data_IF_654147174839
#
_entry.id   IF_654147174839
#
_cell.length_a   1.000
_cell.length_b   1.000
_cell.length_c   1.000
_cell.angle_alpha   90.00
_cell.angle_beta   90.00
_cell.angle_gamma   90.00
#
_symmetry.space_group_name_H-M   'P 1'
#
loop_
_entity.id
_entity.type
_entity.pdbx_description
1 polymer ?
#
# COMPACT_ATOMS: atom_id res chain seq x y z
N UNK A 1 13.59 -16.98 -15.92
CA UNK A 1 14.34 -15.68 -15.33
C UNK A 1 13.69 -15.67 -14.32
N UNK A 2 14.37 -14.94 -12.65
CA UNK A 2 14.14 -14.68 -11.87
C UNK A 2 12.71 -13.43 -11.80
N UNK A 3 11.70 -13.55 -11.90
CA UNK A 3 10.73 -12.30 -11.75
C UNK A 3 11.43 -11.54 -10.80
N UNK A 4 11.74 -10.40 -11.01
CA UNK A 4 12.15 -8.77 -10.19
C UNK A 4 11.31 -8.22 -9.51
N UNK A 5 11.44 -8.23 -7.83
CA UNK A 5 10.21 -7.92 -7.06
C UNK A 5 10.49 -6.53 -6.88
N UNK A 6 9.41 -5.99 -6.67
CA UNK A 6 9.38 -4.64 -6.38
C UNK A 6 9.78 -4.31 -4.77
N UNK A 7 10.60 -4.51 -4.33
CA UNK A 7 11.24 -3.61 -3.65
C UNK A 7 11.21 -2.58 -2.76
N UNK A 8 11.06 -2.72 -1.00
CA UNK A 8 10.68 -1.37 -0.70
C UNK A 8 12.14 -0.30 -0.67
N UNK A 9 13.26 -1.32 -0.80
CA UNK A 9 14.50 -0.20 -1.19
C UNK A 9 15.28 0.36 0.00
N UNK A 10 14.90 -0.25 1.25
CA UNK A 10 15.42 -0.47 2.44
C UNK A 10 16.61 -0.94 2.57
N UNK A 11 17.74 -0.95 3.24
CA UNK A 11 18.81 -1.70 3.67
C UNK A 11 18.13 -3.04 4.83
N UNK A 12 18.67 -3.55 4.96
CA UNK A 12 17.88 -4.64 6.88
C UNK A 12 16.55 -4.85 6.04
N UNK A 13 15.79 -4.03 5.73
CA UNK A 13 14.48 -4.53 5.78
C UNK A 13 14.75 -5.35 4.10
N UNK A 14 15.01 -5.26 3.24
CA UNK A 14 15.13 -6.23 1.51
C UNK A 14 16.11 -7.09 2.45
N UNK A 15 16.35 -7.26 3.03
CA UNK A 15 16.91 -8.40 3.56
C UNK A 15 15.76 -9.71 3.83
N UNK A 16 15.24 -9.11 4.94
CA UNK A 16 13.86 -9.48 5.59
C UNK A 16 12.61 -9.92 4.43
N UNK A 17 12.32 -8.55 4.01
CA UNK A 17 11.34 -8.65 2.53
C UNK A 17 12.09 -8.00 1.31
N UNK A 18 12.25 -9.01 0.51
CA UNK A 18 12.72 -8.59 -0.88
C UNK A 18 11.98 -7.89 -1.49
N UNK A 19 10.61 -7.77 -1.87
CA UNK A 19 10.12 -6.85 -1.70
C UNK A 19 8.47 -8.01 -2.37
N UNK A 20 7.61 -7.20 -3.34
CA UNK A 20 6.50 -7.59 -3.88
C UNK A 20 5.91 -8.40 -5.11
N UNK A 21 5.70 -9.33 -5.60
CA UNK A 21 5.64 -10.11 -6.68
C UNK A 21 4.24 -9.69 -7.54
N UNK A 22 4.22 -9.22 -8.26
CA UNK A 22 2.89 -8.95 -9.27
C UNK A 22 1.95 -10.21 -8.89
N UNK A 23 1.19 -9.84 -8.53
CA UNK A 23 -0.14 -10.43 -8.24
C UNK A 23 -0.48 -10.59 -6.95
N UNK A 24 0.61 -9.76 -6.02
CA UNK A 24 0.14 -10.02 -4.82
C UNK A 24 -0.53 -8.93 -4.15
N UNK A 25 -1.56 -9.18 -3.72
CA UNK A 25 -2.12 -8.18 -2.08
C UNK A 25 -1.51 -8.60 -0.76
N UNK A 26 -0.88 -7.28 -0.40
CA UNK A 26 -0.52 -6.67 0.60
C UNK A 26 -1.31 -5.72 1.70
N UNK A 27 -1.10 -6.10 2.86
CA UNK A 27 -1.44 -5.30 4.01
C UNK A 27 -0.21 -4.39 4.81
N UNK A 28 -0.12 -3.25 4.69
CA UNK A 28 0.83 -2.50 5.51
C UNK A 28 -0.49 -1.88 6.46
N UNK A 29 0.31 -1.62 7.53
CA UNK A 29 -0.43 -1.16 9.19
C UNK A 29 0.65 -0.99 9.97
N UNK A 30 -0.36 -0.41 11.30
CA UNK A 30 0.88 0.13 12.85
C UNK A 30 1.24 1.32 12.89
N UNK A 31 2.07 1.94 12.03
CA UNK A 31 2.05 3.47 12.78
C UNK A 31 1.72 4.45 11.47
N UNK A 32 1.74 5.41 11.50
CA UNK A 32 1.65 6.41 10.74
C UNK A 32 2.41 6.67 9.47
N UNK A 33 3.52 6.06 9.94
CA UNK A 33 4.61 5.46 8.65
C UNK A 33 4.25 5.30 7.46
N UNK A 34 3.40 4.30 7.18
CA UNK A 34 2.73 3.93 6.68
C UNK A 34 2.63 4.30 5.13
N UNK A 35 1.80 6.25 5.52
CA UNK A 35 1.29 6.89 4.66
C UNK A 35 2.76 7.30 3.98
N UNK A 36 3.65 7.29 4.60
CA UNK A 36 4.66 8.37 4.02
C UNK A 36 5.46 7.24 2.90
N UNK A 37 5.72 5.45 3.35
CA UNK A 37 6.18 4.89 2.88
C UNK A 37 4.70 4.41 1.68
N UNK A 38 3.79 4.16 1.44
CA UNK A 38 2.83 4.22 -0.05
C UNK A 38 3.28 5.24 -0.73
N UNK A 39 3.38 6.79 -0.28
CA UNK A 39 4.17 7.93 -1.27
C UNK A 39 5.22 7.72 -1.94
N UNK A 40 6.22 6.84 -1.14
CA UNK A 40 7.61 6.31 -1.70
C UNK A 40 7.08 5.10 -2.63
N UNK A 41 6.18 4.50 -2.21
CA UNK A 41 6.10 3.04 -3.10
C UNK A 41 5.45 3.82 -4.65
N UNK A 42 4.69 4.66 -4.65
CA UNK A 42 4.34 5.36 -5.52
C UNK A 42 4.97 5.77 -6.65
N UNK A 43 6.10 6.90 -6.11
CA UNK A 43 7.20 7.43 -7.06
C UNK A 43 8.20 6.15 -7.67
N UNK A 44 8.45 5.43 -6.72
CA UNK A 44 9.08 3.75 -6.98
C UNK A 44 8.86 3.17 -8.26
N UNK A 45 7.74 2.83 -8.45
CA UNK A 45 6.73 2.12 -9.28
C UNK A 45 7.05 2.63 -10.63
N UNK A 46 6.97 4.15 -11.06
CA UNK A 46 7.33 4.71 -11.79
C UNK A 46 8.53 4.99 -12.23
N UNK A 47 9.96 4.38 -11.43
CA UNK A 47 11.33 4.08 -12.41
C UNK A 47 11.11 3.01 -13.07
N UNK A 48 12.15 3.09 -13.92
CA UNK A 48 12.31 1.45 -14.71
C UNK A 48 12.78 0.09 -14.25
N UNK A 49 12.52 -0.82 -14.47
CA UNK A 49 12.74 -2.09 -13.94
C UNK A 49 13.82 -2.24 -13.77
N UNK A 50 14.99 -1.86 -14.55
CA UNK A 50 16.37 -1.97 -14.01
C UNK A 50 16.89 -1.00 -12.83
N UNK A 51 15.99 -0.11 -12.09
CA UNK A 51 16.35 0.57 -10.89
C UNK A 51 15.51 0.24 -10.20
N UNK A 52 14.95 -0.93 -9.87
CA UNK A 52 14.06 -1.58 -9.15
C UNK A 52 12.41 -1.04 -9.42
N UNK A 53 12.41 -1.00 -10.07
CA UNK A 53 10.56 0.28 -10.23
C UNK A 53 10.38 -0.64 -11.18
N UNK A 54 8.97 -0.37 -11.28
CA UNK A 54 7.41 -1.18 -12.71
C UNK A 54 7.65 -0.61 -13.50
N UNK A 55 8.08 0.12 -14.01
CA UNK A 55 7.90 1.18 -15.78
C UNK A 55 6.63 1.56 -15.29
N UNK A 56 5.67 1.98 -14.38
CA UNK A 56 4.50 2.10 -14.67
C UNK A 56 3.65 3.34 -13.90
N UNK A 57 2.70 3.24 -14.55
CA UNK A 57 1.59 4.28 -13.41
C UNK A 57 1.34 3.51 -12.35
N UNK A 58 -0.02 4.34 -11.32
CA UNK A 58 -0.19 4.10 -10.28
C UNK A 58 -1.69 4.31 -9.91
N UNK A 59 -2.52 3.38 -9.76
CA UNK A 59 -3.86 3.78 -9.25
C UNK A 59 -3.99 4.01 -7.72
N UNK A 60 -4.06 5.13 -7.50
CA UNK A 60 -4.59 5.93 -5.64
C UNK A 60 -5.61 5.57 -5.47
N UNK A 61 -6.61 4.75 -4.56
CA UNK A 61 -7.93 5.16 -4.10
C UNK A 61 -7.55 5.86 -2.37
N UNK A 62 -7.64 6.56 -2.54
CA UNK A 62 -7.67 7.46 -1.00
C UNK A 62 -8.60 7.20 -0.30
N UNK A 63 -8.92 6.24 0.71
CA UNK A 63 -10.01 6.16 1.64
C UNK A 63 -10.08 7.11 3.20
N UNK A 64 -8.46 7.03 2.87
CA UNK A 64 -7.99 8.02 4.33
C UNK A 64 -8.28 9.73 4.35
N UNK A 65 -8.33 10.05 3.30
CA UNK A 65 -7.51 11.41 2.84
C UNK A 65 -6.16 11.63 3.32
N UNK A 66 -5.86 10.61 2.85
CA UNK A 66 -4.07 10.39 2.90
C UNK A 66 -2.94 10.67 1.56
N UNK A 67 -3.85 11.23 0.64
CA UNK A 67 -2.66 11.34 -0.31
C UNK A 67 -2.47 13.18 -0.39
N UNK A 68 -0.63 13.46 -0.25
CA UNK A 68 -0.51 14.38 0.01
C UNK A 68 0.25 15.09 -1.18
N UNK A 69 0.02 15.95 -1.91
CA UNK A 69 0.23 16.44 -3.74
C UNK A 69 2.04 16.99 -3.05
N UNK A 70 1.98 17.72 -2.16
CA UNK A 70 3.63 18.73 -1.71
C UNK A 70 4.62 17.51 -1.41
N UNK A 71 3.94 16.62 -0.71
CA UNK A 71 4.94 15.42 -0.26
C UNK A 71 5.38 14.32 -1.17
N UNK A 72 4.55 13.98 -2.43
CA UNK A 72 4.79 13.47 -3.85
C UNK A 72 5.79 14.15 -4.68
N UNK A 73 5.26 15.70 -4.40
CA UNK A 73 6.80 16.69 -5.04
C UNK A 73 7.64 16.66 -4.65
N UNK A 74 7.63 16.88 -3.46
CA UNK A 74 9.31 17.09 -2.85
C UNK A 74 9.68 15.68 -2.88
N UNK A 75 9.24 14.48 -2.85
CA UNK A 75 9.97 12.82 -2.87
C UNK A 75 10.45 12.72 -4.05
N UNK A 76 9.80 13.29 -4.95
CA UNK A 76 10.10 13.32 -6.58
C UNK A 76 11.58 13.43 -6.85
N UNK A 77 11.56 15.06 -6.11
CA UNK A 77 12.79 15.90 -6.02
C UNK A 77 13.74 15.30 -6.23
N UNK A 78 14.38 14.57 -4.53
CA UNK A 78 15.26 14.07 -3.74
C UNK A 78 15.02 12.46 -5.07
N UNK A 79 14.70 11.89 -5.06
CA UNK A 79 14.65 11.36 -6.62
C UNK A 79 15.23 11.36 -7.82
N UNK A 80 15.75 13.17 -7.83
CA UNK A 80 16.01 13.72 -8.99
C UNK A 80 14.70 13.61 -10.71
N UNK A 81 13.90 13.42 -10.23
CA UNK A 81 12.64 12.88 -11.11
C UNK A 81 11.71 13.98 -11.28
N UNK A 82 11.02 14.69 -12.47
CA UNK A 82 10.13 15.89 -12.38
C UNK A 82 9.00 15.43 -11.95
N UNK A 83 8.71 16.52 -10.70
CA UNK A 83 7.30 16.44 -9.98
C UNK A 83 6.33 15.83 -10.70
N UNK A 84 6.24 16.92 -11.92
CA UNK A 84 4.70 16.96 -12.74
C UNK A 84 4.79 16.06 -13.37
N UNK A 85 5.75 15.18 -14.28
CA UNK A 85 5.29 14.03 -14.60
C UNK A 85 5.08 12.56 -13.77
N UNK A 86 5.82 12.67 -12.48
CA UNK A 86 5.84 11.71 -11.41
C UNK A 86 3.92 12.39 -10.82
N UNK A 87 3.61 13.17 -10.73
CA UNK A 87 1.84 13.15 -10.56
C UNK A 87 1.12 12.81 -11.75
N UNK A 88 1.35 13.26 -12.75
CA UNK A 88 0.58 12.91 -14.15
C UNK A 88 0.66 11.28 -14.40
N UNK A 89 1.26 10.30 -13.76
CA UNK A 89 1.27 9.52 -13.48
C UNK A 89 0.84 8.41 -12.47
N UNK A 90 -0.16 9.00 -11.36
CA UNK A 90 -0.58 8.16 -10.18
C UNK A 90 -1.86 9.16 -10.55
N UNK A 91 -3.33 8.24 -10.71
CA UNK A 91 -4.66 8.47 -11.03
C UNK A 91 -5.02 8.25 -9.57
N UNK A 92 -5.47 9.67 -9.04
CA UNK A 92 -6.22 9.44 -7.74
C UNK A 92 -8.13 9.03 -7.90
N UNK A 93 -8.15 8.84 -7.15
CA UNK A 93 -9.69 8.53 -6.42
C UNK A 93 -10.01 8.27 -5.42
N UNK A 94 -10.85 9.65 -4.98
CA UNK A 94 -11.24 9.86 -3.44
C UNK A 94 -12.92 9.54 -3.34
N UNK A 95 -12.54 8.42 -2.24
CA UNK A 95 -13.75 8.25 -1.75
C UNK A 95 -14.36 9.25 0.03
N UNK A 96 -15.38 9.29 0.38
CA UNK A 96 -16.14 10.26 1.17
C UNK A 96 -16.79 9.12 1.78
N UNK A 97 -17.53 8.12 1.51
CA UNK A 97 -18.23 6.98 2.38
C UNK A 97 -17.75 5.97 1.49
N UNK A 98 -18.19 4.85 2.30
CA UNK A 98 -18.26 3.04 2.35
C UNK A 98 -18.81 3.08 0.87
N UNK A 99 -20.11 3.28 0.73
CA UNK A 99 -20.80 2.95 -0.76
C UNK A 99 -19.73 3.29 -2.07
N UNK A 100 -19.27 4.42 -1.57
CA UNK A 100 -18.14 4.76 -2.80
C UNK A 100 -17.09 4.26 -2.72
N UNK A 101 -16.49 3.93 -1.99
CA UNK A 101 -14.77 3.12 -1.98
C UNK A 101 -15.96 2.16 -2.24
N UNK A 102 -16.62 0.85 -1.91
CA UNK A 102 -17.19 0.18 -2.66
C UNK A 102 -17.35 -0.39 -3.74
N UNK A 103 -17.79 1.12 -4.50
CA UNK A 103 -18.01 1.00 -5.54
C UNK A 103 -17.02 1.30 -6.63
N UNK A 104 -15.74 2.08 -6.13
CA UNK A 104 -14.76 2.25 -6.74
C UNK A 104 -13.92 1.29 -6.80
N UNK A 105 -13.66 0.09 -5.94
CA UNK A 105 -13.26 -0.71 -6.01
C UNK A 105 -14.11 -2.42 -7.06
N UNK A 106 -15.20 -2.71 -6.68
CA UNK A 106 -15.86 -3.49 -7.30
C UNK A 106 -16.28 -2.82 -8.60
N UNK A 107 -16.32 -1.91 -8.80
CA UNK A 107 -17.00 -1.63 -9.98
C UNK A 107 -15.89 -0.88 -11.37
N UNK A 108 -15.23 0.06 -10.33
CA UNK A 108 -14.72 0.75 -11.01
C UNK A 108 -12.86 0.27 -11.85
N UNK A 109 -12.10 0.11 -10.68
CA UNK A 109 -11.30 -0.78 -10.93
C UNK A 109 -10.53 -0.89 -11.88
N UNK A 110 -11.21 -2.69 -12.62
CA UNK A 110 -10.61 -3.12 -13.54
C UNK A 110 -10.49 -2.09 -14.64
N UNK A 111 -11.38 -1.26 -15.32
CA UNK A 111 -11.47 -0.29 -16.35
C UNK A 111 -10.44 0.97 -16.24
N UNK A 112 -10.44 1.27 -14.80
CA UNK A 112 -9.03 1.95 -14.39
C UNK A 112 -8.13 1.63 -14.49
N UNK A 113 -7.76 0.25 -14.05
CA UNK A 113 -6.21 -0.17 -14.22
C UNK A 113 -5.77 -0.56 -15.71
N UNK A 114 -6.63 -0.81 -16.50
CA UNK A 114 -6.67 -1.33 -17.70
C UNK A 114 -6.60 0.25 -18.50
N UNK A 115 -7.42 1.05 -18.89
CA UNK A 115 -7.03 2.73 -19.01
C UNK A 115 -5.80 3.47 -18.43
N UNK A 116 -5.61 3.22 -17.46
CA UNK A 116 -4.21 3.95 -17.10
C UNK A 116 -2.86 2.98 -16.91
N UNK A 117 -2.88 1.71 -17.65
CA UNK A 117 -1.90 0.81 -17.59
C UNK A 117 -1.33 1.03 -16.14
N UNK A 118 -1.80 0.74 -15.21
CA UNK A 118 -0.97 0.92 -13.77
C UNK A 118 -0.67 -0.69 -13.30
N UNK A 119 0.53 -0.80 -12.82
CA UNK A 119 0.69 -2.05 -12.05
C UNK A 119 0.95 -1.71 -10.56
N UNK A 120 0.47 -0.84 -10.24
CA UNK A 120 0.63 -0.85 -8.54
C UNK A 120 -0.94 0.46 -8.24
N UNK A 121 -1.52 -0.56 -7.36
CA UNK A 121 -3.12 0.37 -6.95
C UNK A 121 -2.43 0.13 -5.75
N UNK A 122 -2.60 1.40 -4.68
CA UNK A 122 -2.71 1.49 -3.69
C UNK A 122 -4.28 2.21 -3.23
N UNK A 123 -4.69 1.41 -1.94
CA UNK A 123 -5.65 1.52 -0.97
C UNK A 123 -5.60 1.92 0.29
N UNK A 124 -5.78 3.29 0.23
CA UNK A 124 -5.36 4.30 1.38
C UNK A 124 -6.74 3.77 2.43
N UNK A 125 -6.47 3.41 3.71
CA UNK A 125 -7.12 3.85 4.99
C UNK A 125 -8.39 2.35 4.52
N UNK A 126 -8.02 1.55 3.83
CA UNK A 126 -9.19 0.59 3.16
C UNK A 126 -10.54 0.33 4.24
N UNK A 127 -10.34 0.22 5.41
CA UNK A 127 -11.49 0.32 6.45
C UNK A 127 -12.14 1.36 7.33
N UNK A 128 -11.39 2.64 6.96
CA UNK A 128 -12.10 3.95 7.99
C UNK A 128 -13.40 4.10 7.74
N UNK A 129 -14.15 4.10 6.70
CA UNK A 129 -15.83 3.99 6.20
C UNK A 129 -16.25 3.09 7.00
N UNK A 130 -15.96 1.90 7.06
CA UNK A 130 -16.39 0.84 7.44
C UNK A 130 -16.83 0.80 8.94
N UNK A 131 -16.11 1.92 9.97
CA UNK A 131 -15.99 1.99 11.16
C UNK A 131 -17.33 2.77 11.91
N UNK A 132 -17.45 3.33 10.98
CA UNK A 132 -18.99 4.44 10.92
C UNK A 132 -19.94 3.47 11.84
N UNK A 133 -20.77 4.41 12.59
CA UNK A 133 -21.74 3.64 13.60
C UNK A 133 -22.89 4.02 12.91
N UNK A 134 -23.18 4.40 11.67
CA UNK A 134 -24.41 4.73 11.54
C UNK A 134 -24.21 3.50 10.56
N UNK A 135 -23.68 2.52 10.21
CA UNK A 135 -23.66 1.33 9.01
C UNK A 135 -23.49 0.12 9.97
N UNK A 136 -24.96 0.20 9.78
CA UNK A 136 -25.20 -2.11 10.65
C UNK A 136 -23.82 -2.74 10.92
N UNK A 137 -23.39 -3.41 11.75
CA UNK A 137 -22.16 -4.19 11.98
C UNK A 137 -22.02 -5.72 10.85
N UNK A 138 -23.26 -5.78 11.19
CA UNK A 138 -23.21 -7.27 9.55
C UNK A 138 -23.43 -7.06 8.20
N UNK A 139 -24.01 -5.42 7.91
CA UNK A 139 -23.81 -5.06 7.25
C UNK A 139 -22.12 -4.31 6.50
N UNK A 140 -21.55 -3.93 7.14
CA UNK A 140 -20.39 -3.64 7.56
C UNK A 140 -19.47 -5.06 7.15
N UNK A 141 -19.19 -5.85 7.91
CA UNK A 141 -19.21 -6.87 7.79
C UNK A 141 -18.64 -8.07 6.35
N UNK A 142 -20.36 -8.05 5.83
CA UNK A 142 -20.57 -8.82 4.65
C UNK A 142 -20.01 -8.06 3.52
N UNK A 143 -19.97 -6.10 3.17
CA UNK A 143 -19.80 -5.70 2.47
C UNK A 143 -18.42 -6.01 2.46
N UNK A 144 -17.26 -5.94 3.36
CA UNK A 144 -16.36 -5.38 2.99
C UNK A 144 -15.22 -7.00 2.98
N UNK A 145 -16.20 -7.96 3.65
CA UNK A 145 -16.11 -9.88 3.20
C UNK A 145 -15.81 -9.58 1.50
N UNK A 146 -16.61 -8.92 0.65
CA UNK A 146 -16.96 -8.84 -0.61
C UNK A 146 -15.35 -8.29 -1.49
N UNK A 147 -15.42 -7.10 -0.77
CA UNK A 147 -14.36 -5.73 -1.18
C UNK A 147 -12.73 -6.76 -1.02
N UNK A 148 -12.28 -7.52 0.23
CA UNK A 148 -11.26 -8.13 0.23
C UNK A 148 -11.25 -9.25 -0.68
N UNK A 149 -12.40 -10.10 -0.75
CA UNK A 149 -12.26 -11.31 -1.54
C UNK A 149 -11.99 -10.77 -3.18
N UNK A 150 -12.33 -9.85 -3.37
CA UNK A 150 -12.39 -9.60 -4.75
C UNK A 150 -10.89 -8.86 -5.06
N UNK A 151 -10.34 -8.07 -3.70
CA UNK A 151 -9.31 -7.37 -3.94
C UNK A 151 -7.82 -8.86 -4.32
N UNK A 152 -8.13 -10.00 -3.38
CA UNK A 152 -7.26 -10.97 -3.63
C UNK A 152 -7.21 -11.69 -4.76
N UNK A 153 -8.56 -12.10 -4.97
CA UNK A 153 -8.21 -12.27 -6.24
C UNK A 153 -8.03 -11.48 -7.63
N UNK A 154 -8.31 -10.25 -7.68
CA UNK A 154 -8.24 -9.43 -8.78
C UNK A 154 -6.81 -8.64 -8.87
N UNK A 155 -6.23 -8.66 -8.06
CA UNK A 155 -4.66 -8.81 -7.96
C UNK A 155 -3.76 -10.37 -8.86
N UNK A 156 -4.20 -11.14 -8.31
CA UNK A 156 -3.82 -12.38 -8.98
C UNK A 156 -4.25 -12.46 -10.38
N UNK A 157 -5.36 -11.99 -10.65
CA UNK A 157 -5.80 -12.13 -12.02
C UNK A 157 -5.39 -11.31 -13.20
N UNK A 158 -5.31 -10.22 -12.79
CA UNK A 158 -4.35 -8.94 -13.13
C UNK A 158 -3.18 -8.85 -13.26
N UNK A 159 -2.36 -9.93 -12.69
CA UNK A 159 -0.70 -9.88 -12.47
C UNK A 159 -0.07 -8.10 -11.82
N UNK A 160 -0.83 -7.63 -11.11
CA UNK A 160 -0.44 -6.20 -10.18
C UNK A 160 -0.30 -6.42 -9.01
N UNK A 161 0.66 -5.09 -8.24
CA UNK A 161 0.29 -4.94 -7.32
C UNK A 161 -0.32 -4.44 -6.44
N UNK A 162 -1.18 -4.72 -5.37
CA UNK A 162 -2.29 -4.43 -4.47
C UNK A 162 -1.52 -4.08 -2.93
N UNK A 163 -1.81 -2.83 -2.87
CA UNK A 163 -1.28 -2.71 -1.41
C UNK A 163 -2.33 -2.11 -0.75
N UNK A 164 -3.18 -2.55 0.13
CA UNK A 164 -3.96 -1.75 1.04
C UNK A 164 -3.32 -1.67 2.42
N UNK A 165 -3.90 -0.27 3.14
CA UNK A 165 -3.14 0.53 4.06
C UNK A 165 -4.55 0.72 4.97
N UNK A 166 -3.56 0.31 6.79
CA UNK A 166 -4.75 0.98 7.80
C UNK A 166 -4.14 1.91 8.40
N UNK A 167 -5.22 2.96 8.90
CA UNK A 167 -4.60 3.80 9.94
C UNK A 167 -4.77 3.38 11.28
N UNK A 168 -4.11 3.91 12.46
CA UNK A 168 -3.94 3.23 13.62
C UNK A 168 -4.95 3.76 14.33
N UNK A 169 -6.72 3.25 14.53
CA UNK A 169 -8.00 3.23 15.28
C UNK A 169 -7.76 2.63 16.65
N UNK A 170 -7.04 3.27 17.35
CA UNK A 170 -6.96 2.76 19.10
C UNK A 170 -7.70 2.24 19.74
N UNK A 171 -7.75 0.67 20.12
CA UNK A 171 -9.37 0.57 21.04
C UNK A 171 -10.89 0.13 20.05
N UNK A 172 -10.75 0.43 18.69
CA UNK A 172 -11.59 -0.01 18.02
C UNK A 172 -11.93 -1.39 17.33
N UNK A 173 -12.64 -2.46 18.25
CA UNK A 173 -12.88 -3.60 18.04
C UNK A 173 -13.44 -3.77 16.70
N UNK A 174 -14.52 -3.25 16.00
CA UNK A 174 -14.22 -3.34 14.66
C UNK A 174 -13.46 -3.27 13.63
N UNK A 175 -12.27 -2.23 13.56
CA UNK A 175 -11.45 -2.25 12.73
C UNK A 175 -10.37 -3.08 13.12
N UNK A 176 -10.27 -3.94 14.59
CA UNK A 176 -9.16 -4.89 14.72
C UNK A 176 -10.04 -5.80 13.55
N UNK A 177 -11.21 -6.45 13.75
CA UNK A 177 -12.22 -6.99 13.01
C UNK A 177 -11.67 -7.53 11.67
N UNK A 178 -12.09 -6.37 10.95
CA UNK A 178 -11.71 -5.59 9.47
C UNK A 178 -10.49 -5.90 8.96
N UNK A 179 -9.14 -6.01 9.99
CA UNK A 179 -8.16 -5.89 9.68
C UNK A 179 -7.52 -7.45 9.64
N UNK A 180 -8.12 -8.07 10.23
CA UNK A 180 -8.04 -9.40 10.74
C UNK A 180 -8.87 -10.16 8.87
N UNK A 181 -9.79 -10.16 9.15
CA UNK A 181 -10.20 -10.13 7.41
C UNK A 181 -9.44 -10.01 6.35
N UNK A 182 -9.03 -9.24 6.14
CA UNK A 182 -8.04 -8.57 5.53
C UNK A 182 -6.97 -9.44 5.23
N UNK A 183 -6.08 -9.16 6.69
CA UNK A 183 -4.68 -10.03 6.58
C UNK A 183 -4.84 -11.06 6.60
N UNK A 184 -5.98 -12.03 6.48
CA UNK A 184 -6.30 -13.19 6.71
C UNK A 184 -6.69 -13.51 4.89
N UNK A 185 -6.91 -12.43 4.20
CA UNK A 185 -6.85 -12.59 3.07
C UNK A 185 -5.97 -12.68 1.85
N UNK A 186 -4.82 -11.56 2.20
CA UNK A 186 -3.51 -11.55 1.62
C UNK A 186 -2.36 -12.45 1.98
N UNK A 187 -1.64 -11.98 0.63
CA UNK A 187 -0.39 -12.60 0.62
C UNK A 187 0.59 -11.95 1.17
N UNK A 188 0.82 -10.90 1.81
CA UNK A 188 2.00 -10.06 2.28
C UNK A 188 1.43 -9.50 3.57
N UNK A 189 1.61 -9.50 4.83
CA UNK A 189 1.25 -8.86 5.83
C UNK A 189 2.86 -7.89 6.32
N UNK A 190 2.57 -6.73 6.59
CA UNK A 190 3.55 -5.64 7.33
C UNK A 190 3.68 -4.80 8.06
N UNK A 191 3.42 -5.53 9.77
CA UNK A 191 3.12 -4.61 10.71
C UNK A 191 4.38 -2.98 10.62
N UNK A 192 4.44 -2.01 11.33
CA UNK A 192 4.99 -0.89 11.22
C UNK A 192 4.97 -0.54 13.15
N UNK A 193 5.74 -0.82 13.43
CA UNK A 193 5.85 -0.39 14.58
C UNK A 193 6.87 1.35 15.22
N UNK A 194 6.56 2.27 16.02
CA UNK A 194 7.80 2.84 16.78
C UNK A 194 7.51 3.13 17.84
N UNK A 195 8.70 2.69 18.21
CA UNK A 195 8.86 3.27 19.61
C UNK A 195 9.71 4.42 20.11
N UNK A 196 10.04 4.98 21.32
CA UNK A 196 10.66 6.27 21.58
C UNK A 196 11.95 6.12 20.88
N UNK A 197 12.95 4.85 20.91
CA UNK A 197 14.47 4.61 20.41
C UNK A 197 14.25 4.05 19.10
N UNK A 198 13.20 3.29 18.59
CA UNK A 198 13.24 2.43 17.21
C UNK A 198 12.10 2.85 16.75
N UNK A 199 12.13 2.28 15.24
CA UNK A 199 11.25 2.04 14.61
C UNK A 199 11.53 0.43 13.71
N UNK A 200 10.38 -0.31 13.61
CA UNK A 200 10.29 -1.49 12.83
C UNK A 200 9.54 -1.89 12.27
N UNK A 201 10.08 -2.95 10.77
CA UNK A 201 8.68 -3.60 10.35
C UNK A 201 8.85 -4.83 10.72
N UNK A 202 7.61 -5.31 10.67
CA UNK A 202 7.81 -7.21 10.90
C UNK A 202 7.12 -7.30 9.79
N UNK A 203 7.37 -8.58 9.24
CA UNK A 203 6.70 -9.42 8.22
C UNK A 203 6.09 -10.55 8.76
N UNK A 204 4.71 -10.38 9.16
CA UNK A 204 3.77 -11.27 9.88
C UNK A 204 3.12 -12.44 9.07
N UNK A 205 3.25 -12.62 7.70
CA UNK A 205 2.65 -13.02 6.35
C UNK A 205 3.37 -13.00 5.42
N UNK A 206 4.02 -14.11 4.85
CA UNK A 206 4.23 -14.30 3.56
C UNK A 206 4.15 -15.55 3.10
N UNK A 207 3.91 -16.33 2.24
CA UNK A 207 3.91 -17.65 1.40
C UNK A 207 5.57 -18.39 1.15
N UNK A 208 6.35 -17.33 1.30
CA UNK A 208 8.23 -18.19 1.02
C UNK A 208 9.13 -17.21 1.94
N UNK A 209 9.01 -16.21 2.52
CA UNK A 209 10.29 -15.97 2.90
C UNK A 209 9.47 -16.29 4.23
N UNK A 210 10.65 -16.09 5.32
CA UNK A 210 10.96 -16.14 6.51
C UNK A 210 10.57 -14.89 7.73
N UNK A 211 9.13 -15.33 8.40
CA UNK A 211 8.66 -13.95 9.10
C UNK A 211 10.05 -13.66 10.44
N UNK A 212 9.84 -12.06 10.52
CA UNK A 212 11.03 -11.63 11.21
C UNK A 212 10.50 -10.02 11.21
N UNK A 213 11.53 -9.57 12.42
CA UNK A 213 11.20 -8.32 12.34
C UNK A 213 13.05 -7.62 11.64
N UNK A 214 12.51 -6.37 11.08
CA UNK A 214 13.96 -5.49 11.15
C UNK A 214 13.75 -4.27 11.22
N UNK A 215 15.13 -3.12 11.72
CA UNK A 215 14.64 -2.33 11.97
C UNK A 215 14.92 -1.57 10.56
N UNK A 216 14.11 0.04 10.94
CA UNK A 216 13.61 1.16 9.64
C UNK A 216 14.67 2.05 10.09
N UNK A 217 15.80 2.86 8.77
CA UNK A 217 16.31 3.66 9.08
C UNK A 217 15.99 4.70 10.28
N UNK A 218 16.37 5.55 10.66
CA UNK A 218 16.29 6.89 11.46
C UNK A 218 15.58 8.01 10.50
N UNK A 219 14.77 8.52 11.36
CA UNK A 219 14.31 9.81 10.44
C UNK A 219 15.11 10.78 9.75
N UNK A 220 16.30 10.66 9.95
CA UNK A 220 17.44 11.75 10.01
C UNK A 220 18.42 10.94 9.00
N UNK A 221 18.12 9.87 8.47
CA UNK A 221 18.14 9.79 7.30
C UNK A 221 17.93 10.31 5.65
N UNK A 222 18.56 10.67 5.55
CA UNK A 222 17.69 11.54 4.02
C UNK A 222 17.25 10.20 3.25
N UNK A 223 16.64 10.66 2.02
CA UNK A 223 16.04 9.83 1.21
C UNK A 223 17.43 9.36 0.10
N UNK A 224 18.43 10.08 -0.42
CA UNK A 224 19.96 10.10 -0.54
C UNK A 224 20.55 8.44 -0.06
N UNK A 225 19.87 8.20 1.14
CA UNK A 225 20.53 6.71 1.90
C UNK A 225 19.45 5.49 1.64
N UNK A 226 18.32 5.69 1.01
CA UNK A 226 17.76 4.66 0.15
C UNK A 226 17.56 4.71 -1.81
N UNK A 227 18.83 5.52 -2.13
CA UNK A 227 19.37 5.87 -3.70
C UNK A 227 20.65 4.48 -3.15
N UNK A 228 20.02 3.57 -4.16
CA UNK A 228 21.68 2.32 -3.64
C UNK A 228 22.53 3.26 -4.76
N UNK A 229 23.65 3.63 -4.61
CA UNK A 229 24.78 3.33 -5.25
C UNK A 229 25.13 3.10 -6.41
#
# INVERSE_FOLDING_TARGET
MAQSLFSLNMPGVDELFPGFAPGDFAVLYGSPSVISLTSLLCIRAQLPVQLGGLGSNVVFIDGGNTFRLYKIARLAQLHQLNPRQVLERIFISRAFTAHQLTSLILDKLEETIKNCNAKLVVISDIAGFFLDNDIPREEAQRVYSQIVSYLSSFARKHQIILIATYLPYSGNKRNSLLQEMTCARANTVLSFSKTEYTREVTLEKHPFFVLGTAELPSENLTLTDFMGA
#
